data_IF_911023868918
#
_entry.id   IF_911023868918
#
_cell.length_a   1.000
_cell.length_b   1.000
_cell.length_c   1.000
_cell.angle_alpha   90.00
_cell.angle_beta   90.00
_cell.angle_gamma   90.00
#
_symmetry.space_group_name_H-M   'P 1'
#
loop_
_entity.id
_entity.type
_entity.pdbx_description
1 polymer ?
#
# COMPACT_ATOMS: atom_id res chain seq x y z
N UNK A 1 -5.61 33.09 -17.42
CA UNK A 1 -6.08 32.76 -15.68
C UNK A 1 -4.90 33.32 -14.58
N UNK A 2 -5.96 34.04 -13.42
CA UNK A 2 -5.61 34.70 -12.48
C UNK A 2 -4.72 33.81 -11.86
N UNK A 3 -3.14 34.23 -11.58
CA UNK A 3 -2.05 33.81 -11.49
C UNK A 3 -2.01 32.66 -9.95
N UNK A 4 -2.77 33.06 -9.33
CA UNK A 4 -3.10 32.98 -7.59
C UNK A 4 -4.21 31.76 -7.35
N UNK A 5 -4.56 31.32 -8.22
CA UNK A 5 -5.61 30.08 -8.25
C UNK A 5 -4.65 28.88 -8.60
N UNK A 6 -3.81 28.55 -8.97
CA UNK A 6 -3.19 27.86 -9.67
C UNK A 6 -3.26 26.54 -9.20
N UNK A 7 -2.37 26.75 -8.04
CA UNK A 7 -2.43 25.71 -7.13
C UNK A 7 -3.64 24.60 -6.82
N UNK A 8 -4.73 25.76 -6.38
CA UNK A 8 -5.81 25.58 -5.67
C UNK A 8 -6.93 24.79 -7.05
N UNK A 9 -6.80 25.37 -8.46
CA UNK A 9 -7.26 24.91 -9.61
C UNK A 9 -6.92 23.29 -9.88
N UNK A 10 -5.55 23.20 -10.10
CA UNK A 10 -4.67 21.88 -9.67
C UNK A 10 -5.09 20.80 -9.41
N UNK A 11 -5.53 20.83 -7.84
CA UNK A 11 -6.13 20.32 -6.84
C UNK A 11 -7.60 19.78 -7.47
N UNK A 12 -8.01 20.77 -7.81
CA UNK A 12 -9.62 20.76 -8.14
C UNK A 12 -10.02 19.64 -9.48
N UNK A 13 -8.99 19.95 -10.19
CA UNK A 13 -8.84 18.97 -11.70
C UNK A 13 -8.67 18.06 -11.23
N UNK A 14 -7.64 17.41 -10.44
CA UNK A 14 -7.41 16.33 -10.02
C UNK A 14 -8.59 15.16 -9.38
N UNK A 15 -9.31 15.79 -8.30
CA UNK A 15 -10.53 15.01 -7.37
C UNK A 15 -12.09 15.50 -8.89
N UNK A 16 -11.33 16.21 -10.04
CA UNK A 16 -12.72 16.38 -11.34
C UNK A 16 -12.62 14.94 -11.68
N UNK A 17 -11.29 14.57 -12.13
CA UNK A 17 -10.74 13.37 -12.81
C UNK A 17 -11.05 12.31 -11.82
N UNK A 18 -10.87 11.96 -10.25
CA UNK A 18 -10.85 10.90 -9.63
C UNK A 18 -13.02 10.51 -10.23
N UNK A 19 -13.82 11.80 -9.69
CA UNK A 19 -14.89 11.83 -9.37
C UNK A 19 -15.78 11.55 -11.17
N UNK A 20 -14.81 11.72 -12.19
CA UNK A 20 -14.91 11.37 -13.40
C UNK A 20 -14.90 9.77 -13.62
N UNK A 21 -13.95 9.44 -13.37
CA UNK A 21 -13.38 7.86 -13.04
C UNK A 21 -14.39 6.84 -12.76
N UNK A 22 -14.43 7.45 -11.07
CA UNK A 22 -15.34 6.40 -10.64
C UNK A 22 -16.89 6.33 -10.90
N UNK A 23 -17.36 7.34 -11.03
CA UNK A 23 -19.06 7.48 -11.81
C UNK A 23 -18.39 6.90 -13.20
N UNK A 24 -17.25 6.65 -13.82
CA UNK A 24 -18.01 5.72 -15.25
C UNK A 24 -17.73 4.36 -14.80
N UNK A 25 -17.12 4.23 -14.02
CA UNK A 25 -16.35 2.64 -13.76
C UNK A 25 -16.82 2.92 -12.23
N UNK A 26 -17.67 2.45 -11.78
CA UNK A 26 -18.26 2.19 -10.02
C UNK A 26 -17.44 1.12 -9.25
N UNK A 27 -16.87 -0.73 -10.61
CA UNK A 27 -16.62 -1.08 -9.67
C UNK A 27 -14.68 -0.86 -10.04
N UNK A 28 -14.28 -0.32 -10.64
CA UNK A 28 -12.74 0.75 -10.62
C UNK A 28 -11.96 0.31 -8.78
N UNK A 29 -11.01 -0.10 -8.45
CA UNK A 29 -10.43 0.08 -7.50
C UNK A 29 -9.01 0.83 -7.93
N UNK A 30 -8.86 2.10 -7.24
CA UNK A 30 -8.15 3.17 -7.50
C UNK A 30 -7.46 2.93 -6.52
N UNK A 31 -5.79 2.52 -6.55
CA UNK A 31 -5.14 3.07 -5.32
C UNK A 31 -4.56 4.01 -5.30
N UNK A 32 -4.04 4.74 -4.14
CA UNK A 32 -3.21 6.16 -4.78
C UNK A 32 -1.76 5.53 -4.49
N UNK A 33 -1.02 6.61 -5.16
CA UNK A 33 0.66 6.59 -5.42
C UNK A 33 0.63 8.15 -5.98
N UNK A 34 1.72 8.81 -4.65
CA UNK A 34 2.90 10.00 -5.60
C UNK A 34 4.17 9.85 -4.99
N UNK A 35 4.81 7.88 -5.77
CA UNK A 35 6.30 8.14 -5.05
C UNK A 35 5.98 7.53 -3.33
N UNK A 36 5.79 6.62 -3.46
CA UNK A 36 4.77 6.27 -2.04
C UNK A 36 4.12 7.17 -1.80
N UNK A 37 3.58 7.83 -0.04
CA UNK A 37 3.07 7.99 0.47
C UNK A 37 2.74 9.71 0.14
N UNK A 38 3.70 10.23 -0.86
CA UNK A 38 3.69 11.72 -1.24
C UNK A 38 2.23 12.20 -1.08
N UNK A 39 1.39 11.69 -1.20
CA UNK A 39 -0.22 12.31 -1.52
C UNK A 39 -1.17 11.20 -0.55
N UNK A 40 -0.41 10.84 0.76
CA UNK A 40 -1.33 10.08 1.32
C UNK A 40 -2.47 10.96 2.71
N UNK A 41 -3.36 11.36 2.52
CA UNK A 41 -4.45 12.27 2.78
C UNK A 41 -5.65 12.04 2.37
N UNK A 42 -6.32 12.71 3.67
CA UNK A 42 -7.65 12.55 3.62
C UNK A 42 -9.07 12.61 2.48
N UNK A 43 -7.83 13.76 1.36
CA UNK A 43 -8.32 14.15 0.18
C UNK A 43 -8.56 13.41 -0.92
N UNK A 44 -7.35 12.44 -1.00
CA UNK A 44 -7.02 10.95 -1.96
C UNK A 44 -7.84 9.74 -0.83
N UNK A 45 -8.12 9.70 -0.28
CA UNK A 45 -8.76 8.74 0.35
C UNK A 45 -10.21 8.71 0.39
N UNK A 46 -10.72 9.68 -0.28
CA UNK A 46 -11.83 9.56 -0.55
C UNK A 46 -12.70 8.99 -1.53
N UNK A 47 -11.18 8.95 -2.66
CA UNK A 47 -11.74 8.19 -3.96
C UNK A 47 -10.40 7.24 -4.03
N UNK A 48 -9.83 7.20 -3.39
CA UNK A 48 -8.51 5.97 -3.52
C UNK A 48 -8.79 5.28 -2.16
N UNK A 49 -9.60 4.43 -1.91
CA UNK A 49 -9.41 3.27 -0.72
C UNK A 49 -8.20 2.91 -0.23
N UNK A 50 -7.43 2.50 -0.98
CA UNK A 50 -6.07 1.95 -0.67
C UNK A 50 -5.27 3.16 -1.22
N UNK A 51 -3.81 3.65 -0.37
CA UNK A 51 -2.72 4.29 -1.35
C UNK A 51 -1.38 3.25 -0.63
N UNK A 52 -0.43 3.39 -1.63
CA UNK A 52 0.83 3.09 -1.53
C UNK A 52 1.64 3.62 -0.57
N UNK A 53 1.72 3.16 0.82
CA UNK A 53 2.63 4.50 1.74
C UNK A 53 3.71 4.88 1.67
N UNK A 54 4.75 3.95 0.35
CA UNK A 54 6.13 4.61 0.89
C UNK A 54 6.94 3.79 -0.35
N UNK A 55 7.71 4.27 -1.50
CA UNK A 55 8.43 3.47 -2.29
C UNK A 55 9.46 2.63 -1.55
N UNK A 56 9.92 2.25 0.01
CA UNK A 56 10.92 1.90 0.41
C UNK A 56 9.70 0.94 1.03
N UNK A 57 9.99 -0.21 0.20
CA UNK A 57 9.99 -1.37 0.79
C UNK A 57 10.64 -2.33 1.39
N UNK A 58 11.37 -1.68 2.12
CA UNK A 58 12.20 -2.33 3.31
C UNK A 58 11.21 -2.85 4.76
N UNK A 59 11.41 -3.95 5.02
CA UNK A 59 10.31 -4.16 6.28
C UNK A 59 11.27 -3.32 7.64
N UNK A 60 12.06 -3.04 7.41
CA UNK A 60 12.66 -2.61 8.96
C UNK A 60 12.15 -1.73 8.98
N UNK A 61 12.10 -0.49 7.88
CA UNK A 61 12.35 0.94 7.23
C UNK A 61 10.60 1.36 7.43
N UNK A 62 9.86 0.22 7.14
CA UNK A 62 8.53 -0.19 6.88
C UNK A 62 7.80 0.28 8.39
N UNK A 63 8.49 -0.34 9.64
CA UNK A 63 7.92 -0.45 10.64
C UNK A 63 7.25 0.98 10.92
N UNK A 64 8.61 1.70 11.28
CA UNK A 64 8.48 3.50 11.38
C UNK A 64 7.28 4.23 10.26
N UNK A 65 7.53 4.29 9.06
CA UNK A 65 6.35 4.39 8.27
C UNK A 65 5.13 3.90 8.66
N UNK A 66 4.64 2.59 8.81
CA UNK A 66 3.29 2.11 8.94
C UNK A 66 2.79 2.47 10.48
N UNK A 67 3.86 2.46 11.56
CA UNK A 67 3.48 3.21 12.91
C UNK A 67 3.20 4.27 13.10
N UNK A 68 4.17 5.62 12.11
CA UNK A 68 3.59 7.08 11.94
C UNK A 68 2.60 7.35 11.37
N UNK A 69 1.81 6.09 10.17
CA UNK A 69 0.72 6.27 9.44
C UNK A 69 -0.20 6.12 10.19
N UNK A 70 -0.36 4.65 10.93
CA UNK A 70 -1.56 4.38 11.90
C UNK A 70 -1.62 5.41 12.74
N UNK A 71 -1.28 6.52 13.46
CA UNK A 71 -1.95 7.22 13.99
C UNK A 71 -2.98 8.10 13.46
N UNK A 72 -3.29 7.82 11.94
CA UNK A 72 -4.61 8.93 11.38
C UNK A 72 -5.14 7.98 10.39
N UNK A 73 -4.79 6.82 10.06
CA UNK A 73 -5.17 6.45 9.02
C UNK A 73 -5.69 4.29 9.10
N UNK A 74 -6.41 4.32 8.71
CA UNK A 74 -7.16 2.64 9.45
C UNK A 74 -6.15 1.54 8.42
N UNK A 75 -6.34 -0.06 9.02
CA UNK A 75 -4.83 -0.57 8.03
C UNK A 75 -5.84 -1.02 6.99
N UNK A 76 -6.89 -0.90 6.66
CA UNK A 76 -7.76 -0.50 5.07
C UNK A 76 -6.96 -0.29 4.03
N UNK A 77 -6.49 1.09 4.55
CA UNK A 77 -5.53 2.16 3.35
C UNK A 77 -4.85 1.77 3.33
N UNK A 78 -3.91 0.81 3.54
CA UNK A 78 -2.24 0.21 3.49
C UNK A 78 -2.25 -0.60 2.39
N UNK A 79 -1.79 -0.10 1.48
CA UNK A 79 -1.23 -0.86 0.28
C UNK A 79 0.35 -1.70 0.50
N UNK A 80 0.58 -2.85 0.88
CA UNK A 80 1.66 -3.41 1.90
C UNK A 80 2.04 -4.64 0.88
N UNK A 81 2.87 -4.27 0.04
CA UNK A 81 4.02 -5.33 -0.93
C UNK A 81 5.30 -6.44 0.29
N UNK A 82 4.96 -7.46 -0.10
CA UNK A 82 6.39 -8.26 0.00
C UNK A 82 7.08 -7.80 -1.25
N UNK A 83 8.55 -7.06 -1.03
CA UNK A 83 9.36 -6.53 -1.96
C UNK A 83 10.93 -8.11 -1.98
N UNK A 84 11.43 -7.84 -2.99
CA UNK A 84 12.97 -8.56 -3.15
C UNK A 84 13.71 -8.08 -1.90
N UNK A 85 14.62 -9.27 -1.69
CA UNK A 85 15.78 -8.88 -1.06
C UNK A 85 17.08 -9.08 -1.79
N UNK A 86 18.14 -8.74 -1.65
CA UNK A 86 18.35 -7.49 -0.81
C UNK A 86 17.93 -6.04 -1.23
N UNK A 87 17.07 -5.33 -0.27
CA UNK A 87 16.07 -4.04 -0.41
C UNK A 87 16.60 -3.30 -1.77
N UNK A 88 15.75 -3.37 -2.47
CA UNK A 88 15.98 -1.75 -3.91
C UNK A 88 16.63 -0.39 -3.04
N UNK A 89 16.23 -0.03 -2.23
CA UNK A 89 16.03 1.09 -1.55
C UNK A 89 17.24 1.42 -0.46
N UNK A 90 17.19 0.49 0.55
CA UNK A 90 18.26 1.01 1.31
C UNK A 90 19.34 -0.67 1.32
N UNK A 91 19.08 -1.60 0.27
CA UNK A 91 20.24 -2.55 0.32
C UNK A 91 20.26 -3.86 1.54
N UNK A 92 18.91 -3.83 2.55
CA UNK A 92 18.88 -4.72 3.53
C UNK A 92 18.60 -5.81 2.83
N UNK A 93 18.97 -7.17 4.19
CA UNK A 93 18.32 -8.20 3.92
C UNK A 93 17.79 -8.50 5.31
N UNK A 94 16.03 -9.01 4.37
CA UNK A 94 15.57 -9.54 5.85
C UNK A 94 15.22 -10.80 5.20
N UNK A 95 14.55 -11.80 6.32
CA UNK A 95 14.33 -12.98 5.59
C UNK A 95 12.85 -12.71 5.09
N UNK A 96 12.49 -13.83 4.63
CA UNK A 96 10.97 -14.12 3.99
C UNK A 96 9.51 -13.75 4.35
N UNK A 97 10.42 -14.84 5.78
CA UNK A 97 9.21 -14.33 7.23
C UNK A 97 8.74 -13.41 7.78
N UNK A 98 9.65 -12.32 7.88
CA UNK A 98 10.07 -11.33 8.17
C UNK A 98 8.73 -10.14 7.90
N UNK A 99 9.23 -10.51 6.06
CA UNK A 99 8.38 -9.74 4.81
C UNK A 99 7.10 -9.49 5.31
N UNK A 100 6.75 -10.50 5.10
CA UNK A 100 5.60 -11.09 5.44
C UNK A 100 4.55 -11.09 6.60
N UNK A 101 4.91 -11.65 7.66
CA UNK A 101 4.08 -10.84 8.92
C UNK A 101 4.08 -9.45 8.83
N UNK A 102 4.88 -8.45 8.69
CA UNK A 102 4.46 -7.28 8.63
C UNK A 102 3.59 -6.73 7.56
N UNK A 103 3.86 -7.40 6.02
CA UNK A 103 3.11 -6.75 5.12
C UNK A 103 1.54 -7.35 5.29
N UNK A 104 1.29 -8.01 6.21
CA UNK A 104 -0.28 -8.60 6.38
C UNK A 104 -1.11 -7.85 7.15
N UNK A 105 -0.72 -6.73 7.73
CA UNK A 105 -1.21 -6.06 8.56
C UNK A 105 -1.78 -4.83 7.34
N UNK A 106 -2.75 -4.97 6.94
CA UNK A 106 -3.36 -4.44 5.51
C UNK A 106 -3.74 -5.65 4.33
N UNK A 107 -4.60 -4.28 3.51
CA UNK A 107 -4.20 -4.81 2.05
C UNK A 107 -3.00 -6.07 1.95
N UNK A 108 -2.79 -7.04 1.26
CA UNK A 108 -1.25 -7.52 1.24
C UNK A 108 -1.00 -7.23 -0.61
N UNK A 109 0.01 -7.36 -0.71
CA UNK A 109 0.29 -7.69 -2.16
C UNK A 109 1.69 -8.10 -2.15
N UNK A 110 2.54 -8.05 -3.56
CA UNK A 110 3.75 -8.90 -3.87
C UNK A 110 4.39 -8.30 -4.86
N UNK A 111 5.78 -7.84 -4.56
CA UNK A 111 6.33 -7.00 -6.04
C UNK A 111 7.50 -7.59 -5.68
N UNK A 112 7.82 -8.49 -6.54
CA UNK A 112 9.11 -9.65 -6.64
C UNK A 112 8.85 -10.40 -8.00
N UNK A 113 10.01 -10.78 -8.38
CA UNK A 113 10.08 -11.51 -9.14
C UNK A 113 9.73 -12.96 -8.69
N UNK A 114 8.37 -13.47 -9.58
CA UNK A 114 8.24 -14.78 -9.22
C UNK A 114 9.05 -16.28 -9.69
N UNK A 115 9.76 -15.91 -10.72
CA UNK A 115 10.14 -16.66 -11.61
C UNK A 115 12.18 -16.83 -10.88
N UNK A 116 12.80 -15.74 -10.13
CA UNK A 116 13.46 -15.80 -9.11
C UNK A 116 13.79 -16.96 -8.35
N UNK A 117 12.55 -17.14 -7.65
CA UNK A 117 11.96 -17.85 -6.48
C UNK A 117 12.15 -19.50 -6.39
N UNK A 118 12.75 -20.17 -4.98
CA UNK A 118 13.15 -21.29 -5.55
C UNK A 118 11.57 -21.96 -4.81
N UNK A 119 11.65 -23.16 -5.18
CA UNK A 119 10.70 -24.25 -4.50
C UNK A 119 9.86 -24.10 -3.24
N UNK A 120 10.84 -24.25 -2.05
CA UNK A 120 11.03 -23.33 -0.71
C UNK A 120 9.92 -21.95 -0.47
N UNK A 121 10.60 -21.10 -1.46
CA UNK A 121 10.07 -20.17 -1.05
C UNK A 121 8.88 -19.63 -1.64
N UNK A 122 8.22 -20.28 -2.65
CA UNK A 122 7.25 -20.28 -3.32
C UNK A 122 6.00 -21.21 -2.48
N UNK A 123 6.66 -22.11 -2.23
CA UNK A 123 5.66 -23.31 -0.92
C UNK A 123 5.36 -22.00 0.07
N UNK A 124 6.37 -20.99 1.00
CA UNK A 124 6.19 -20.21 1.99
C UNK A 124 5.13 -18.87 1.23
N UNK A 125 5.21 -18.48 0.31
CA UNK A 125 4.59 -17.01 -0.13
C UNK A 125 2.76 -17.94 0.12
N UNK A 126 2.43 -19.16 -0.78
CA UNK A 126 1.52 -20.60 -0.71
C UNK A 126 0.98 -19.83 0.66
N UNK A 127 1.29 -21.14 1.17
CA UNK A 127 0.97 -21.16 2.55
C UNK A 127 0.53 -20.02 3.71
N UNK A 128 1.81 -18.66 3.07
CA UNK A 128 0.86 -17.50 3.64
C UNK A 128 0.08 -16.89 2.97
N UNK A 129 -0.44 -16.87 1.76
CA UNK A 129 -1.56 -16.82 1.08
C UNK A 129 -2.79 -17.32 1.61
N UNK A 130 -2.58 -18.60 1.82
CA UNK A 130 -3.65 -18.85 2.64
C UNK A 130 -4.17 -18.54 3.68
N UNK A 131 -3.21 -18.87 4.80
CA UNK A 131 -3.22 -18.04 6.01
C UNK A 131 -3.49 -16.43 6.01
N UNK A 132 -3.10 -15.59 5.42
CA UNK A 132 -3.71 -14.18 5.02
C UNK A 132 -5.33 -14.01 4.21
N UNK A 133 -5.52 -14.97 3.61
CA UNK A 133 -7.15 -14.85 2.77
C UNK A 133 -7.59 -15.67 4.67
N UNK A 134 -7.56 -16.59 5.39
CA UNK A 134 -8.44 -17.15 6.25
C UNK A 134 -8.00 -16.05 7.91
N UNK A 135 -7.51 -14.83 7.81
CA UNK A 135 -7.45 -13.68 8.75
C UNK A 135 -7.68 -12.29 7.78
N UNK A 136 -7.82 -12.51 6.83
CA UNK A 136 -7.93 -11.28 6.17
C UNK A 136 -8.73 -9.81 6.80
N UNK A 137 -9.66 -10.20 7.03
CA UNK A 137 -11.33 -9.51 7.45
C UNK A 137 -10.57 -9.05 8.64
N UNK A 138 -10.08 -9.76 9.57
CA UNK A 138 -9.03 -9.03 10.59
C UNK A 138 -8.25 -8.17 10.60
N UNK A 139 -7.46 -8.20 9.80
CA UNK A 139 -6.22 -7.71 9.11
C UNK A 139 -6.58 -6.27 8.62
N UNK A 140 -7.52 -6.47 8.34
CA UNK A 140 -7.84 -5.05 6.96
C UNK A 140 -8.77 -4.28 7.74
N UNK A 141 -10.02 -5.00 8.31
CA UNK A 141 -11.00 -4.67 9.21
C UNK A 141 -11.26 -4.85 10.33
N UNK A 142 -10.24 -5.37 10.81
CA UNK A 142 -10.11 -5.17 12.63
C UNK A 142 -10.02 -4.00 13.79
N UNK A 143 -10.38 -3.86 14.31
CA UNK A 143 -10.13 -2.46 15.37
C UNK A 143 -8.68 -2.64 15.74
N UNK A 144 -7.83 -1.61 15.74
CA UNK A 144 -6.23 -1.52 15.65
C UNK A 144 -6.54 0.03 16.63
N UNK A 145 -6.10 -0.42 18.32
CA UNK A 145 -5.46 0.62 19.22
C UNK A 145 -3.97 0.54 19.25
#
# INVERSE_FOLDING_TARGET
MPQGEFFHRYILGVYHLYKKLLTNFPNLLIEGCASGGGRYDLGIMFYSPQIWPSDDSDTAERLDIMSGTMLAYPLSVFSNHVSAVPNGQVRRITSLKFRQELTSFGPLGYELDLNALSSPQKQAIHDQIEWYKSKRDLLVNGHFE
#
